data_IF_041812876649
#
_entry.id   IF_041812876649
#
_cell.length_a   1.000
_cell.length_b   1.000
_cell.length_c   1.000
_cell.angle_alpha   90.00
_cell.angle_beta   90.00
_cell.angle_gamma   90.00
#
_symmetry.space_group_name_H-M   'P 1'
#
loop_
_entity.id
_entity.type
_entity.pdbx_description
1 polymer ?
#
# COMPACT_ATOMS: atom_id res chain seq x y z
N UNK A 1 -2.53 -0.69 -10.61
CA UNK A 1 -0.72 -0.57 -10.51
C UNK A 1 -0.45 -0.23 -8.69
N UNK A 2 -0.69 0.55 -8.14
CA UNK A 2 -0.13 0.70 -6.88
C UNK A 2 -0.41 -0.26 -5.56
N UNK A 3 -1.66 -0.97 -5.57
CA UNK A 3 -2.43 -2.14 -5.19
C UNK A 3 -1.01 -3.48 -5.36
N UNK A 4 -0.63 -3.71 -6.87
CA UNK A 4 -0.06 -4.40 -7.01
C UNK A 4 1.90 -4.51 -6.30
N UNK A 5 2.04 -2.75 -6.15
CA UNK A 5 3.35 -2.29 -5.93
C UNK A 5 3.64 -2.50 -4.45
N UNK A 6 2.32 -2.16 -3.68
CA UNK A 6 2.33 -2.51 -2.43
C UNK A 6 1.83 -4.08 -1.96
N UNK A 7 1.20 -4.64 -2.70
CA UNK A 7 1.27 -6.32 -2.25
C UNK A 7 2.67 -7.08 -2.60
N UNK A 8 3.34 -6.81 -3.83
CA UNK A 8 4.51 -7.39 -4.07
C UNK A 8 5.66 -7.13 -3.24
N UNK A 9 5.35 -5.51 -2.54
CA UNK A 9 6.72 -5.13 -1.86
C UNK A 9 6.49 -5.74 -0.83
N UNK A 10 5.42 -5.58 -0.02
CA UNK A 10 4.83 -6.29 1.56
C UNK A 10 5.68 -8.07 1.41
N UNK A 11 4.70 -8.81 0.47
CA UNK A 11 5.56 -9.64 0.46
C UNK A 11 7.29 -10.41 0.27
N UNK A 12 7.73 -9.49 -0.72
CA UNK A 12 9.10 -9.10 -0.61
C UNK A 12 9.70 -9.52 0.93
N UNK A 13 9.23 -8.33 1.29
CA UNK A 13 9.61 -7.68 2.79
C UNK A 13 9.59 -8.88 3.48
N UNK A 14 8.25 -9.81 3.64
CA UNK A 14 7.68 -11.11 4.38
C UNK A 14 8.12 -12.38 3.82
N UNK A 15 9.29 -12.71 2.41
CA UNK A 15 9.51 -13.51 1.90
C UNK A 15 11.35 -13.48 2.78
N UNK A 16 11.65 -12.41 2.72
CA UNK A 16 13.47 -11.87 3.71
C UNK A 16 13.31 -12.15 4.89
N UNK A 17 11.89 -11.60 5.92
CA UNK A 17 12.00 -11.79 7.76
C UNK A 17 11.50 -13.49 8.01
N UNK A 18 10.69 -13.94 7.22
CA UNK A 18 9.96 -15.37 7.17
C UNK A 18 10.20 -16.48 5.94
N UNK A 19 10.56 -17.81 7.19
CA UNK A 19 11.15 -18.56 6.10
C UNK A 19 9.77 -19.39 5.60
N UNK A 20 8.22 -18.52 5.55
CA UNK A 20 7.14 -19.50 5.15
C UNK A 20 6.65 -19.93 3.11
N UNK A 21 6.16 -20.29 3.41
CA UNK A 21 6.10 -20.74 2.06
C UNK A 21 5.85 -19.24 0.55
N UNK A 22 6.04 -19.12 0.09
CA UNK A 22 5.71 -17.89 -1.31
C UNK A 22 3.57 -17.76 -1.45
N UNK A 23 3.51 -19.29 -1.34
CA UNK A 23 1.77 -18.99 -1.50
C UNK A 23 1.33 -18.60 -0.37
N UNK A 24 1.82 -19.00 1.11
CA UNK A 24 1.03 -18.37 2.38
C UNK A 24 1.51 -17.01 2.15
N UNK A 25 2.37 -16.58 2.27
CA UNK A 25 3.02 -15.38 2.33
C UNK A 25 2.42 -14.09 1.57
N UNK A 26 1.63 -14.37 0.21
CA UNK A 26 0.96 -14.11 -1.02
C UNK A 26 -0.62 -14.11 -0.74
N UNK A 27 -1.17 -14.96 -0.04
CA UNK A 27 -2.30 -15.19 1.03
C UNK A 27 -2.38 -14.31 1.90
N UNK A 28 -1.49 -14.22 2.89
CA UNK A 28 -1.41 -13.64 4.00
C UNK A 28 -1.48 -12.18 3.69
N UNK A 29 -1.08 -11.27 2.48
CA UNK A 29 -0.75 -10.19 2.38
C UNK A 29 -1.87 -9.74 1.51
N UNK A 30 -2.44 -10.45 0.21
CA UNK A 30 -3.62 -9.93 -0.08
C UNK A 30 -4.90 -10.35 0.82
N UNK A 31 -4.89 -10.67 1.74
CA UNK A 31 -6.18 -10.86 3.03
C UNK A 31 -5.86 -10.20 3.70
N UNK A 32 -4.72 -9.37 4.12
CA UNK A 32 -4.78 -8.29 5.04
C UNK A 32 -4.66 -6.74 4.37
N UNK A 33 -4.60 -6.58 2.97
CA UNK A 33 -4.98 -5.64 1.87
C UNK A 33 -6.01 -5.34 1.66
N UNK A 34 -7.20 -6.48 1.83
CA UNK A 34 -8.44 -6.43 1.48
C UNK A 34 -9.44 -6.85 2.54
N UNK A 35 -8.56 -6.86 4.13
CA UNK A 35 -9.41 -6.81 5.25
C UNK A 35 -10.58 -7.81 5.63
N UNK A 36 -10.30 -9.12 4.69
CA UNK A 36 -11.01 -10.25 4.93
C UNK A 36 -10.85 -11.01 6.02
N UNK A 37 -9.85 -10.69 7.28
CA UNK A 37 -9.90 -11.47 8.12
C UNK A 37 -9.23 -13.04 8.16
N UNK A 38 -8.89 -13.24 6.66
CA UNK A 38 -8.29 -14.83 6.48
C UNK A 38 -7.03 -14.72 6.64
N UNK A 39 -6.69 -16.18 7.26
CA UNK A 39 -5.15 -16.58 8.06
C UNK A 39 -4.87 -18.09 7.52
N UNK A 40 -4.24 -18.17 6.78
CA UNK A 40 -3.63 -19.70 6.65
C UNK A 40 -2.84 -20.35 8.02
N UNK A 41 -2.67 -19.67 9.20
CA UNK A 41 -2.49 -19.65 10.35
C UNK A 41 -1.42 -19.55 11.10
N UNK A 42 -0.64 -18.70 9.75
CA UNK A 42 1.14 -18.35 9.94
C UNK A 42 1.00 -16.55 10.74
N UNK A 43 -0.04 -16.39 10.74
CA UNK A 43 0.24 -14.69 11.79
C UNK A 43 0.41 -14.69 12.97
N UNK A 44 -0.25 -16.17 13.58
CA UNK A 44 0.57 -16.19 15.21
C UNK A 44 2.25 -16.49 15.09
N UNK A 45 2.59 -16.57 14.26
CA UNK A 45 3.97 -17.43 14.07
C UNK A 45 4.92 -16.60 13.43
N UNK A 46 4.46 -15.11 12.62
CA UNK A 46 4.64 -14.29 12.43
C UNK A 46 6.33 -13.36 13.14
N UNK A 47 7.05 -13.21 12.97
CA UNK A 47 8.35 -11.96 13.72
C UNK A 47 7.56 -10.79 13.86
N UNK A 48 7.97 -10.46 15.32
CA UNK A 48 7.52 -9.20 15.32
C UNK A 48 7.58 -8.04 13.86
N UNK A 49 8.38 -8.17 13.49
CA UNK A 49 8.33 -6.94 12.03
C UNK A 49 7.81 -7.14 11.27
N UNK A 50 7.75 -8.92 10.96
CA UNK A 50 6.18 -9.43 10.07
C UNK A 50 5.34 -8.74 10.99
N UNK A 51 4.86 -9.21 11.36
CA UNK A 51 3.61 -8.39 12.75
C UNK A 51 3.10 -7.04 11.75
N UNK A 52 4.67 -5.97 12.02
CA UNK A 52 4.33 -4.78 11.79
C UNK A 52 4.12 -4.26 10.03
N UNK A 53 4.69 -4.57 9.49
CA UNK A 53 4.50 -5.15 8.28
C UNK A 53 2.79 -5.01 8.01
N UNK A 54 2.02 -6.49 8.30
CA UNK A 54 1.03 -6.57 8.08
C UNK A 54 0.04 -5.68 8.94
N UNK A 55 0.34 -5.23 9.94
CA UNK A 55 -0.39 -4.07 10.71
C UNK A 55 -0.23 -2.80 9.76
N UNK A 56 0.75 -2.61 8.98
CA UNK A 56 0.35 -1.24 7.83
C UNK A 56 -0.16 -1.77 7.08
N UNK A 57 -0.14 -3.12 6.13
CA UNK A 57 -0.72 -3.54 5.49
C UNK A 57 -2.51 -3.16 5.50
N UNK A 58 -2.86 -3.79 6.28
CA UNK A 58 -3.92 -3.61 7.23
C UNK A 58 -4.59 -1.86 7.04
N UNK A 59 -3.90 -0.99 7.86
CA UNK A 59 -4.16 -0.22 7.66
C UNK A 59 -4.49 1.16 6.46
N UNK A 60 -3.62 0.45 5.48
CA UNK A 60 -4.06 1.05 4.16
C UNK A 60 -4.93 0.11 3.35
N UNK A 61 -4.77 -1.22 3.55
CA UNK A 61 -5.95 -1.68 3.09
C UNK A 61 -7.48 -1.11 3.17
N UNK A 62 -7.55 -0.79 4.45
CA UNK A 62 -8.94 -0.22 5.31
C UNK A 62 -9.33 1.23 4.95
N UNK A 63 -8.00 1.93 5.10
CA UNK A 63 -8.34 3.42 4.27
C UNK A 63 -8.40 3.88 2.69
N UNK A 64 -8.15 2.76 2.25
CA UNK A 64 -7.88 2.67 1.05
C UNK A 64 -6.94 3.44 0.44
N UNK A 65 -6.27 2.94 -0.66
CA UNK A 65 -4.85 3.74 -1.06
C UNK A 65 -5.41 5.05 -1.69
N UNK A 66 -6.12 5.41 -2.59
CA UNK A 66 -6.56 7.00 -2.46
C UNK A 66 -6.87 7.61 -1.58
N UNK A 67 -7.25 7.37 -0.58
CA UNK A 67 -6.77 8.05 0.36
C UNK A 67 -5.95 8.15 1.31
N UNK A 68 -5.12 6.83 1.49
CA UNK A 68 -3.69 7.20 1.97
C UNK A 68 -2.95 7.87 1.14
N UNK A 69 -2.84 7.90 -0.61
CA UNK A 69 -2.19 9.07 -1.48
C UNK A 69 -2.72 10.43 -1.26
N UNK A 70 -4.15 10.97 -0.61
CA UNK A 70 -4.37 12.14 -0.51
C UNK A 70 -4.01 12.73 0.70
N UNK A 71 -3.10 11.62 2.07
CA UNK A 71 -3.04 12.46 2.76
C UNK A 71 -1.21 12.70 3.14
N UNK A 72 -0.76 11.73 1.94
CA UNK A 72 0.68 11.93 1.92
C UNK A 72 0.58 13.14 0.69
N UNK A 73 0.06 13.12 -0.27
CA UNK A 73 0.09 14.18 -1.00
C UNK A 73 -0.13 15.38 -0.78
N UNK A 74 1.18 16.47 -0.93
CA UNK A 74 1.11 17.93 -0.24
C UNK A 74 -0.14 17.98 -1.18
N UNK A 75 -1.50 18.94 -0.29
CA UNK A 75 -2.16 20.19 -0.76
C UNK A 75 -0.64 20.53 -1.23
N UNK A 76 -0.89 21.18 -2.62
CA UNK A 76 -0.34 22.11 -3.26
C UNK A 76 -1.57 22.40 -2.54
N UNK A 77 -1.21 24.21 -1.84
CA UNK A 77 -1.98 25.18 -1.35
C UNK A 77 -2.13 25.99 -3.23
N UNK A 78 -3.59 25.80 -3.11
CA UNK A 78 -3.49 26.56 -4.67
C UNK A 78 -3.49 28.01 -4.56
N UNK A 79 -1.76 28.08 -4.66
CA UNK A 79 -1.32 29.53 -4.72
C UNK A 79 -2.04 30.61 -5.63
N UNK A 80 -2.69 31.47 -5.08
CA UNK A 80 -3.79 32.31 -5.84
C UNK A 80 -2.64 32.57 -6.96
N UNK A 81 -2.26 32.19 -7.94
CA UNK A 81 -1.35 32.41 -8.69
C UNK A 81 -1.71 32.66 -10.28
N UNK A 82 -2.75 33.53 -10.51
CA UNK A 82 -3.07 33.74 -12.09
C UNK A 82 -1.65 33.56 -13.14
N UNK A 83 -1.58 31.98 -13.85
CA UNK A 83 -0.91 32.29 -14.80
C UNK A 83 -0.94 33.30 -15.88
N UNK A 84 -0.55 34.02 -16.70
CA UNK A 84 -0.93 34.61 -17.80
C UNK A 84 -1.19 33.68 -19.07
N UNK A 85 -2.30 33.80 -19.28
CA UNK A 85 -2.90 32.81 -20.07
C UNK A 85 -2.03 33.29 -21.69
N UNK A 86 -1.33 32.94 -22.18
CA UNK A 86 -0.69 33.25 -23.53
C UNK A 86 -1.61 32.47 -24.58
N UNK A 87 -2.21 33.25 -25.67
CA UNK A 87 -2.97 32.42 -26.62
C UNK A 87 -1.67 31.41 -27.35
N UNK A 88 -1.51 30.41 -27.30
CA UNK A 88 -0.61 29.65 -28.22
C UNK A 88 -1.26 29.41 -29.73
N UNK A 89 -1.61 29.96 -30.73
CA UNK A 89 -2.08 29.20 -32.02
C UNK A 89 -1.23 28.13 -32.25
N UNK A 90 -2.10 27.42 -32.45
CA UNK A 90 -1.53 26.15 -33.08
C UNK A 90 -1.85 26.52 -34.46
N UNK A 91 -1.19 26.53 -35.38
CA UNK A 91 -1.43 26.31 -36.94
C UNK A 91 -1.76 25.02 -37.40
#
# INVERSE_FOLDING_TARGET
>A
MMAFILVFGATFLLSLTEHNTLLENLFEVCSAFGTTGLSLGITSDLTVFGKCIIMVVMFIGRIGIPSFLYLIGRRESEANYHYPKERVIIG
#
